data_IF_300224737108
#
_entry.id   IF_300224737108
#
_cell.length_a   1.000
_cell.length_b   1.000
_cell.length_c   1.000
_cell.angle_alpha   90.00
_cell.angle_beta   90.00
_cell.angle_gamma   90.00
#
_symmetry.space_group_name_H-M   'P 1'
#
loop_
_entity.id
_entity.type
_entity.pdbx_description
1 polymer ?
#
# COMPACT_ATOMS: atom_id res chain seq x y z
N UNK A 1 -22.30 6.54 -39.38
CA UNK A 1 -20.96 6.39 -38.79
C UNK A 1 -21.37 6.82 -37.60
N UNK A 2 -21.78 5.51 -36.87
CA UNK A 2 -21.92 5.81 -34.96
C UNK A 2 -20.30 5.74 -34.47
N UNK A 3 -19.88 6.56 -33.94
CA UNK A 3 -18.70 6.83 -33.39
C UNK A 3 -19.08 6.44 -31.71
N UNK A 4 -19.07 4.67 -31.51
CA UNK A 4 -19.00 4.49 -30.20
C UNK A 4 -17.47 4.77 -29.64
N UNK A 5 -18.06 5.77 -28.41
CA UNK A 5 -16.97 6.19 -28.00
C UNK A 5 -16.74 5.44 -26.40
N UNK A 6 -16.16 4.37 -26.51
CA UNK A 6 -16.20 3.50 -25.41
C UNK A 6 -15.37 4.81 -24.27
N UNK A 7 -16.26 4.87 -23.19
CA UNK A 7 -15.98 4.96 -22.38
C UNK A 7 -15.28 4.28 -21.12
N UNK A 8 -13.83 4.60 -21.49
CA UNK A 8 -12.68 4.00 -20.53
C UNK A 8 -12.80 4.55 -18.87
N UNK A 9 -13.70 3.86 -17.88
CA UNK A 9 -13.51 4.80 -16.96
C UNK A 9 -12.44 3.70 -16.16
N UNK A 10 -11.19 4.48 -15.93
CA UNK A 10 -10.30 4.53 -15.11
C UNK A 10 -10.85 3.93 -14.01
N UNK A 11 -10.01 3.17 -13.19
CA UNK A 11 -10.48 2.31 -12.41
C UNK A 11 -10.48 3.52 -10.61
N UNK A 12 -11.18 3.42 -10.08
CA UNK A 12 -10.59 4.05 -8.71
C UNK A 12 -9.99 3.17 -7.51
N UNK A 13 -9.30 3.31 -7.11
CA UNK A 13 -8.64 2.91 -5.98
C UNK A 13 -8.35 3.68 -4.49
N UNK A 14 -8.61 3.48 -3.40
CA UNK A 14 -8.18 3.88 -2.04
C UNK A 14 -7.32 2.53 -1.31
N UNK A 15 -6.05 3.58 -1.04
CA UNK A 15 -5.30 2.42 -0.37
C UNK A 15 -4.87 3.48 1.02
N UNK A 16 -4.47 2.46 1.98
CA UNK A 16 -4.43 3.32 3.30
C UNK A 16 -2.78 2.30 3.75
N UNK A 17 -1.91 2.73 4.29
CA UNK A 17 -0.71 2.55 4.92
C UNK A 17 -0.60 2.37 6.09
N UNK A 18 0.09 0.57 6.63
CA UNK A 18 -0.44 0.81 8.25
C UNK A 18 1.36 0.41 8.65
N UNK A 19 1.82 1.50 9.72
CA UNK A 19 2.77 1.15 9.97
C UNK A 19 2.92 0.30 11.04
N UNK A 20 3.66 -1.03 10.87
CA UNK A 20 4.44 -1.66 12.15
C UNK A 20 5.27 -1.07 12.53
N UNK A 21 5.58 -0.83 14.48
CA UNK A 21 6.84 -0.38 14.99
C UNK A 21 7.30 1.09 14.53
N UNK A 22 6.93 2.13 15.75
CA UNK A 22 7.16 3.83 15.66
C UNK A 22 8.29 3.65 16.26
N UNK A 23 9.05 2.84 16.87
CA UNK A 23 10.32 3.27 18.05
C UNK A 23 11.50 3.69 17.18
N UNK A 24 11.55 4.26 16.08
CA UNK A 24 12.69 4.56 15.57
C UNK A 24 12.60 5.94 14.37
N UNK A 25 12.72 6.97 14.72
CA UNK A 25 12.62 8.01 14.27
C UNK A 25 12.56 8.25 12.73
N UNK A 26 13.40 7.48 11.70
CA UNK A 26 13.37 6.96 10.46
C UNK A 26 11.84 6.26 9.25
N UNK A 27 11.55 5.54 10.71
CA UNK A 27 10.26 4.58 10.35
C UNK A 27 9.22 5.41 9.93
N UNK A 28 8.68 6.58 10.21
CA UNK A 28 7.91 7.44 9.70
C UNK A 28 7.54 8.49 8.57
N UNK A 29 9.82 8.09 8.11
CA UNK A 29 9.66 9.48 7.26
C UNK A 29 9.83 8.31 5.66
N UNK A 30 10.68 6.99 6.44
CA UNK A 30 10.54 5.77 5.15
C UNK A 30 9.39 5.13 4.70
N UNK A 31 8.10 5.29 5.67
CA UNK A 31 6.35 5.01 5.43
C UNK A 31 6.33 6.07 4.52
N UNK A 32 6.63 7.10 4.54
CA UNK A 32 6.15 8.45 3.67
C UNK A 32 6.47 8.21 2.57
N UNK A 33 7.67 8.05 2.11
CA UNK A 33 8.15 7.71 1.13
C UNK A 33 7.87 6.95 -0.10
N UNK A 34 7.47 5.67 0.73
CA UNK A 34 6.57 4.90 -0.03
C UNK A 34 5.30 5.22 -0.04
N UNK A 35 4.31 5.57 0.98
CA UNK A 35 3.04 5.94 0.33
C UNK A 35 3.46 7.06 -0.66
N UNK A 36 3.68 8.06 -1.26
CA UNK A 36 4.11 8.86 -1.93
C UNK A 36 4.37 7.81 -3.33
N UNK A 37 5.03 7.13 -3.13
CA UNK A 37 6.13 6.69 -4.16
C UNK A 37 4.76 5.39 -5.04
N UNK A 38 3.74 4.74 -3.60
CA UNK A 38 2.69 3.93 -4.36
C UNK A 38 1.61 4.50 -4.82
N UNK A 39 1.32 5.55 -4.45
CA UNK A 39 0.28 6.59 -4.80
C UNK A 39 0.51 7.06 -6.50
N UNK A 40 2.00 7.29 -6.52
CA UNK A 40 2.46 7.85 -8.06
C UNK A 40 2.31 6.80 -8.90
N UNK A 41 2.95 5.48 -8.45
CA UNK A 41 3.24 4.63 -9.42
C UNK A 41 1.49 4.15 -9.86
N UNK A 42 0.63 3.99 -9.27
CA UNK A 42 -0.51 3.60 -9.41
C UNK A 42 -1.26 4.71 -10.06
N UNK A 43 -0.79 6.06 -9.80
CA UNK A 43 -1.38 7.03 -11.07
C UNK A 43 -0.65 6.69 -12.31
N UNK A 44 0.55 6.17 -12.32
CA UNK A 44 0.95 6.35 -13.32
C UNK A 44 0.52 4.64 -14.31
N UNK A 45 -0.37 3.68 -13.74
CA UNK A 45 -1.29 2.54 -14.24
C UNK A 45 -2.19 3.54 -14.27
N UNK A 46 -2.52 4.84 -14.54
CA UNK A 46 -3.93 5.31 -14.89
C UNK A 46 -5.04 4.86 -13.97
N UNK A 47 -4.61 4.60 -12.50
CA UNK A 47 -6.37 4.38 -11.74
C UNK A 47 -6.50 5.81 -11.49
N UNK A 48 -7.06 5.96 -10.62
CA UNK A 48 -7.70 7.21 -9.82
C UNK A 48 -7.58 6.70 -8.61
N UNK A 49 -6.89 7.49 -7.78
CA UNK A 49 -6.26 7.25 -6.77
C UNK A 49 -6.68 7.49 -5.73
N UNK A 50 -6.78 7.57 -4.31
CA UNK A 50 -6.62 8.00 -3.25
C UNK A 50 -6.14 7.05 -1.79
N UNK A 51 -5.93 8.25 -0.74
CA UNK A 51 -5.34 7.11 -0.03
C UNK A 51 -6.01 7.80 1.68
N UNK A 52 -6.42 7.19 2.39
CA UNK A 52 -6.37 7.42 3.78
C UNK A 52 -5.40 7.43 4.61
N UNK A 53 -5.83 8.30 5.73
CA UNK A 53 -4.27 8.79 6.54
C UNK A 53 -3.58 7.09 6.76
N UNK A 54 -2.29 7.92 7.14
CA UNK A 54 -1.45 6.57 6.90
C UNK A 54 -1.72 6.08 8.42
N UNK A 55 -1.66 5.06 9.28
CA UNK A 55 -2.15 5.05 10.91
C UNK A 55 -1.14 3.64 11.31
N UNK A 56 -0.81 3.98 12.64
CA UNK A 56 0.38 3.02 13.44
C UNK A 56 -0.24 2.11 13.95
N UNK A 57 -0.34 0.91 14.13
CA UNK A 57 -0.94 -0.91 14.53
C UNK A 57 0.45 -1.48 15.56
N UNK A 58 -0.26 -1.98 16.74
CA UNK A 58 0.67 -2.92 17.26
C UNK A 58 0.08 -4.21 17.00
N UNK A 59 -0.57 -4.72 16.85
CA UNK A 59 -1.72 -5.77 17.13
C UNK A 59 -2.54 -6.18 15.76
N UNK A 60 -2.94 -7.12 15.45
CA UNK A 60 -3.71 -7.70 14.78
C UNK A 60 -5.12 -7.05 14.73
N UNK A 61 -5.76 -6.89 16.11
CA UNK A 61 -6.68 -6.40 16.48
C UNK A 61 -7.52 -5.12 15.88
N UNK A 62 -6.37 -3.76 16.04
CA UNK A 62 -6.02 -2.74 15.20
C UNK A 62 -5.73 -2.95 14.37
N UNK A 63 -4.93 -3.69 13.25
CA UNK A 63 -5.28 -3.97 11.90
C UNK A 63 -6.53 -3.90 11.08
N UNK A 64 -7.25 -5.04 12.13
CA UNK A 64 -8.61 -5.71 11.12
C UNK A 64 -9.69 -4.06 11.30
N UNK A 65 -9.40 -3.45 12.56
CA UNK A 65 -10.19 -1.94 12.88
C UNK A 65 -9.35 -1.07 12.16
N UNK A 66 -8.48 -0.65 11.55
CA UNK A 66 -7.71 0.27 11.00
C UNK A 66 -8.35 -0.16 9.27
N UNK A 67 -8.64 -2.18 9.24
CA UNK A 67 -8.84 -2.53 7.83
C UNK A 67 -10.26 -1.72 7.65
N UNK A 68 -11.28 -2.05 7.98
CA UNK A 68 -12.60 -1.78 8.36
C UNK A 68 -13.08 0.09 8.24
N UNK A 69 -12.18 0.56 8.63
CA UNK A 69 -12.12 2.14 8.37
C UNK A 69 -12.17 2.58 7.13
N UNK A 70 -10.49 2.27 7.18
CA UNK A 70 -10.31 2.39 5.49
C UNK A 70 -11.22 1.70 4.15
N UNK A 71 -12.03 0.37 4.71
CA UNK A 71 -12.55 0.16 3.44
C UNK A 71 -13.69 1.01 3.41
N UNK A 72 -14.53 1.30 4.92
CA UNK A 72 -15.92 2.09 4.73
C UNK A 72 -15.65 3.18 3.87
N UNK A 73 -14.46 3.87 4.40
CA UNK A 73 -13.89 5.16 3.73
C UNK A 73 -13.69 5.08 1.67
N UNK A 74 -13.05 3.81 1.49
CA UNK A 74 -13.39 3.64 0.56
C UNK A 74 -14.87 3.32 -0.91
N UNK A 75 -15.56 2.69 0.30
CA UNK A 75 -16.94 2.34 -0.14
C UNK A 75 -17.80 3.72 -0.21
N UNK A 76 -17.63 4.62 0.67
CA UNK A 76 -17.99 6.24 0.84
C UNK A 76 -17.54 7.43 -0.50
N UNK A 77 -16.25 6.59 -0.39
CA UNK A 77 -15.62 7.58 -1.53
C UNK A 77 -15.62 7.27 -3.14
N UNK A 78 -16.94 6.01 -3.07
CA UNK A 78 -17.21 5.20 -4.85
C UNK A 78 -15.98 4.55 -5.20
N UNK A 79 -14.80 4.12 -4.87
CA UNK A 79 -13.46 3.87 -5.12
C UNK A 79 -13.70 1.84 -5.55
N UNK A 80 -13.42 1.47 -6.39
CA UNK A 80 -13.89 0.10 -6.89
C UNK A 80 -12.98 -0.95 -5.84
N UNK A 81 -11.66 -0.33 -5.77
CA UNK A 81 -10.68 -1.40 -4.82
C UNK A 81 -9.87 -0.63 -3.28
N UNK A 82 -10.07 -1.17 -2.51
CA UNK A 82 -9.63 -1.18 -1.04
C UNK A 82 -8.49 -1.72 -1.18
N UNK A 83 -6.87 -0.89 -0.84
CA UNK A 83 -5.72 -1.61 -0.63
C UNK A 83 -5.56 -1.95 1.01
N UNK A 84 -5.16 -2.20 1.52
CA UNK A 84 -4.24 -2.01 2.79
C UNK A 84 -2.92 -2.68 2.89
N UNK A 85 -2.20 -2.13 2.98
CA UNK A 85 -0.63 -1.87 2.80
C UNK A 85 -0.12 -1.92 4.52
N UNK A 86 0.73 -3.50 5.09
CA UNK A 86 0.76 -2.90 5.76
C UNK A 86 2.72 -2.67 6.20
N UNK A 87 2.95 -1.97 6.82
CA UNK A 87 4.59 -2.30 6.96
C UNK A 87 5.59 -2.46 8.23
N UNK A 88 6.44 -3.72 8.35
CA UNK A 88 6.81 -4.00 9.43
C UNK A 88 8.62 -3.82 8.85
N UNK A 89 9.04 -3.41 10.00
CA UNK A 89 10.26 -2.93 10.44
C UNK A 89 10.76 -3.53 11.28
N UNK A 90 12.03 -3.82 11.40
CA UNK A 90 13.04 -4.49 12.51
C UNK A 90 13.98 -3.51 13.01
N UNK A 91 14.24 -3.62 14.62
CA UNK A 91 15.38 -2.36 14.72
C UNK A 91 16.70 -3.39 14.20
N UNK A 92 17.29 -2.48 13.69
CA UNK A 92 19.29 -2.74 13.52
C UNK A 92 19.69 -2.54 14.91
N UNK A 93 20.52 -3.37 15.18
CA UNK A 93 21.42 -3.72 15.98
C UNK A 93 22.50 -2.60 16.04
N UNK A 94 22.62 -1.33 15.54
CA UNK A 94 23.65 -0.13 15.76
C UNK A 94 23.52 0.63 16.82
N UNK A 95 25.09 0.10 17.58
CA UNK A 95 25.29 0.92 18.76
C UNK A 95 25.18 2.54 18.73
N UNK A 96 25.25 3.09 17.53
CA UNK A 96 25.38 5.13 17.59
C UNK A 96 23.92 5.12 17.20
N UNK A 97 22.96 4.66 16.24
CA UNK A 97 21.85 5.40 15.97
C UNK A 97 20.77 4.41 16.00
N UNK A 98 19.08 4.44 17.15
CA UNK A 98 18.09 4.04 16.39
C UNK A 98 17.68 3.86 14.92
N UNK A 99 18.04 3.17 14.81
CA UNK A 99 17.19 3.07 12.99
C UNK A 99 16.82 1.51 12.99
N UNK A 100 15.64 1.56 12.02
CA UNK A 100 14.50 -0.09 11.76
C UNK A 100 14.88 0.09 10.44
N UNK A 101 14.75 -0.71 9.75
CA UNK A 101 14.70 -0.90 8.36
C UNK A 101 13.36 -2.11 8.31
N UNK A 102 12.76 -2.27 6.90
CA UNK A 102 11.59 -2.42 6.46
C UNK A 102 12.06 -3.73 5.92
N UNK A 103 11.54 -4.71 6.85
CA UNK A 103 12.20 -5.97 6.02
C UNK A 103 10.68 -7.02 5.30
N UNK A 104 9.90 -6.68 5.42
CA UNK A 104 8.44 -6.75 5.58
C UNK A 104 7.31 -6.58 4.87
N UNK A 105 6.50 -6.65 4.22
CA UNK A 105 5.20 -5.77 3.16
C UNK A 105 4.59 -6.92 3.23
N UNK A 106 2.51 -6.91 3.74
CA UNK A 106 2.09 -7.33 3.45
C UNK A 106 1.17 -6.41 2.56
N UNK A 107 -0.11 -7.09 1.96
CA UNK A 107 -0.67 -6.40 1.50
C UNK A 107 -2.39 -7.03 1.22
N UNK A 108 -3.38 -6.03 0.98
CA UNK A 108 -4.77 -7.41 0.92
C UNK A 108 -5.90 -6.14 0.33
N UNK A 109 -5.91 -6.82 -0.89
CA UNK A 109 -7.04 -6.20 -1.88
C UNK A 109 -8.53 -6.95 -1.66
N UNK A 110 -9.17 -5.86 -1.68
CA UNK A 110 -10.90 -6.14 -1.52
C UNK A 110 -11.19 -5.39 -2.43
N UNK A 111 -12.46 -5.96 -2.92
CA UNK A 111 -13.63 -4.62 -3.54
C UNK A 111 -14.03 -3.87 -2.61
N UNK A 112 -14.25 -2.48 -2.81
CA UNK A 112 -14.77 -1.93 -2.13
C UNK A 112 -16.00 -1.81 -1.89
N UNK A 113 -16.73 -2.33 -2.88
CA UNK A 113 -18.16 -2.44 -3.13
C UNK A 113 -19.02 -3.33 -2.17
N UNK A 114 -18.30 -5.00 -2.21
CA UNK A 114 -18.99 -6.10 -1.76
C UNK A 114 -18.13 -6.52 -0.33
N UNK A 115 -16.99 -5.31 -0.45
CA UNK A 115 -16.16 -5.98 1.31
C UNK A 115 -15.31 -7.57 0.91
N UNK A 116 -15.29 -7.71 -0.21
CA UNK A 116 -14.58 -9.57 -0.91
C UNK A 116 -13.53 -9.34 -1.10
N UNK A 117 -12.22 -10.09 -0.26
CA UNK A 117 -10.85 -10.34 -0.49
C UNK A 117 -11.14 -10.74 -1.38
N UNK A 118 -10.28 -9.90 -2.39
CA UNK A 118 -9.46 -10.68 -3.78
C UNK A 118 -8.55 -10.74 -4.17
N UNK A 119 -7.28 -10.25 -2.98
CA UNK A 119 -6.09 -10.75 -2.76
C UNK A 119 -5.07 -10.66 -1.68
N UNK A 120 -4.49 -11.51 -0.97
CA UNK A 120 -3.55 -11.50 -0.11
C UNK A 120 -2.17 -11.76 -0.41
N UNK A 121 -1.11 -10.84 -0.14
CA UNK A 121 0.60 -11.54 -0.08
C UNK A 121 1.58 -10.80 0.47
N UNK A 122 2.23 -11.67 1.28
CA UNK A 122 3.60 -11.00 1.53
C UNK A 122 4.48 -10.72 0.84
N UNK A 123 5.80 -9.46 1.22
CA UNK A 123 6.87 -9.73 0.57
C UNK A 123 7.90 -10.17 2.04
N UNK A 124 8.67 -11.01 1.96
CA UNK A 124 9.72 -10.96 2.95
C UNK A 124 10.56 -10.34 2.49
N UNK A 125 11.93 -10.69 3.54
CA UNK A 125 13.20 -10.71 3.06
C UNK A 125 13.37 -9.18 2.47
N UNK A 126 12.71 -8.37 2.22
CA UNK A 126 13.09 -7.72 1.98
C UNK A 126 14.33 -6.55 2.41
N UNK A 127 15.40 -5.71 1.76
CA UNK A 127 16.42 -5.21 2.46
C UNK A 127 16.56 -4.00 2.22
N UNK A 128 16.63 -2.68 2.49
CA UNK A 128 16.79 -1.63 2.54
C UNK A 128 18.19 -1.28 2.35
N UNK A 129 19.13 -0.75 1.13
CA UNK A 129 20.09 -0.56 1.20
C UNK A 129 19.92 0.68 1.16
N UNK A 130 20.20 1.80 2.08
CA UNK A 130 19.84 3.28 2.32
C UNK A 130 21.25 3.92 1.98
N UNK A 131 22.44 3.22 1.15
CA UNK A 131 23.63 3.96 0.19
C UNK A 131 23.14 4.56 -1.06
N UNK A 132 21.71 3.79 -1.19
CA UNK A 132 21.23 3.61 -2.62
C UNK A 132 19.84 5.22 -2.55
N UNK A 133 20.33 6.01 -2.88
CA UNK A 133 18.99 7.12 -3.28
C UNK A 133 17.60 6.02 -4.25
N UNK A 134 16.75 6.16 -3.93
CA UNK A 134 15.34 5.54 -3.97
C UNK A 134 15.45 4.38 -4.18
N UNK A 135 16.02 3.79 -3.22
CA UNK A 135 15.68 2.12 -3.00
C UNK A 135 14.56 1.64 -2.32
N UNK A 136 13.69 2.78 -1.74
CA UNK A 136 12.56 2.27 -0.57
C UNK A 136 11.42 2.56 -2.05
N UNK A 137 11.52 3.48 -2.92
CA UNK A 137 10.67 4.15 -4.15
C UNK A 137 10.77 2.84 -5.18
N UNK A 138 11.57 1.94 -5.29
CA UNK A 138 12.00 1.05 -6.33
C UNK A 138 11.05 -0.35 -5.39
N UNK A 139 11.07 -0.36 -4.35
CA UNK A 139 10.72 -1.30 -3.22
C UNK A 139 8.96 -1.26 -3.44
N UNK A 140 8.35 0.15 -3.43
CA UNK A 140 6.81 0.63 -3.66
C UNK A 140 6.80 0.45 -5.12
N UNK A 141 7.44 0.55 -6.45
CA UNK A 141 7.03 0.45 -7.85
C UNK A 141 7.05 -1.33 -7.56
N UNK A 142 8.32 -1.80 -7.63
CA UNK A 142 8.04 -3.32 -7.17
C UNK A 142 6.52 -3.92 -6.64
N UNK A 143 6.26 -3.43 -5.42
CA UNK A 143 4.84 -3.55 -4.57
C UNK A 143 3.69 -3.21 -5.21
N UNK A 144 3.64 -2.10 -6.45
CA UNK A 144 2.41 -1.92 -6.93
C UNK A 144 2.46 -2.43 -8.15
N UNK A 145 3.68 -3.13 -9.11
CA UNK A 145 3.27 -4.01 -9.52
C UNK A 145 2.91 -5.42 -9.76
N UNK A 146 2.71 -5.83 -8.22
CA UNK A 146 2.60 -7.18 -8.18
C UNK A 146 0.98 -6.70 -7.56
N UNK A 147 0.44 -5.56 -7.09
CA UNK A 147 -1.17 -5.20 -6.50
C UNK A 147 -1.53 -5.20 -7.96
N UNK A 148 -1.18 -4.30 -9.03
CA UNK A 148 -1.74 -4.29 -10.22
C UNK A 148 -2.03 -5.73 -10.94
N UNK A 149 -0.80 -6.58 -11.30
CA UNK A 149 -1.15 -8.23 -11.54
C UNK A 149 -2.19 -8.37 -10.49
N UNK A 150 -2.46 -8.79 -9.53
CA UNK A 150 -3.56 -9.36 -8.95
C UNK A 150 -4.92 -8.59 -9.40
N UNK A 151 -4.64 -7.37 -9.28
CA UNK A 151 -6.28 -6.63 -9.53
C UNK A 151 -6.56 -7.24 -11.30
N UNK A 152 -5.77 -7.14 -11.88
CA UNK A 152 -5.89 -7.53 -13.54
C UNK A 152 -6.39 -9.30 -13.76
N UNK A 153 -5.57 -10.09 -12.92
CA UNK A 153 -6.32 -11.42 -12.69
C UNK A 153 -7.67 -11.56 -12.28
N UNK A 154 -8.00 -10.58 -11.88
CA UNK A 154 -9.30 -10.42 -11.14
C UNK A 154 -10.41 -10.58 -11.91
N UNK A 155 -10.04 -9.76 -12.96
CA UNK A 155 -10.90 -8.85 -14.20
C UNK A 155 -11.02 -9.77 -15.06
N UNK A 156 -10.38 -11.09 -15.31
CA UNK A 156 -10.85 -12.02 -16.35
C UNK A 156 -11.43 -12.95 -16.14
#
# INVERSE_FOLDING_TARGET
>A
MLFSAALCFANQISFQIVQHDDSADNVTEDSMIIEDSVLNTFFEYGYIVTNSDAAISDSENQDEHLYKIGSGEAFNGFSDYFIQIKLYYERTDNTLSASSDLYKINFTIASAKSGVKIAEKTLENLKVDRTKKNNLAKISTDLVSQINKALKANKA
#
